data_IF_786081498222
#
_entry.id   IF_786081498222
#
_cell.length_a   1.000
_cell.length_b   1.000
_cell.length_c   1.000
_cell.angle_alpha   90.00
_cell.angle_beta   90.00
_cell.angle_gamma   90.00
#
_symmetry.space_group_name_H-M   'P 1'
#
loop_
_entity.id
_entity.type
_entity.pdbx_description
1 polymer ?
#
# COMPACT_ATOMS: atom_id res chain seq x y z
N UNK A 1 30.79 -17.51 37.81
CA UNK A 1 29.33 -16.37 37.74
C UNK A 1 29.60 -15.72 36.61
N UNK A 2 30.69 -15.26 36.34
CA UNK A 2 30.60 -13.99 34.59
C UNK A 2 30.46 -14.85 33.53
N UNK A 3 31.35 -16.04 33.39
CA UNK A 3 31.12 -16.65 32.08
C UNK A 3 29.55 -16.63 31.55
N UNK A 4 28.84 -17.61 32.49
CA UNK A 4 27.33 -17.57 32.38
C UNK A 4 26.69 -16.86 31.86
N UNK A 5 26.73 -15.70 32.82
CA UNK A 5 26.31 -14.53 32.47
C UNK A 5 26.54 -13.74 30.57
N UNK A 6 27.97 -14.31 30.33
CA UNK A 6 28.50 -13.66 28.98
C UNK A 6 27.60 -14.67 28.26
N UNK A 7 27.75 -16.39 28.28
CA UNK A 7 27.08 -16.59 27.69
C UNK A 7 25.70 -16.30 27.27
N UNK A 8 24.83 -16.34 28.16
CA UNK A 8 22.99 -15.73 28.36
C UNK A 8 23.14 -14.48 27.44
N UNK A 9 23.69 -13.56 27.32
CA UNK A 9 24.21 -12.32 26.54
C UNK A 9 24.19 -12.01 24.90
N UNK A 10 25.25 -13.49 24.87
CA UNK A 10 25.64 -13.94 23.65
C UNK A 10 24.14 -14.55 23.14
N UNK A 11 23.17 -15.48 23.65
CA UNK A 11 22.28 -16.34 23.11
C UNK A 11 21.16 -15.26 22.97
N UNK A 12 20.90 -14.23 24.36
CA UNK A 12 20.22 -13.23 23.96
C UNK A 12 20.20 -12.51 22.79
N UNK A 13 21.37 -12.19 22.39
CA UNK A 13 21.67 -11.25 21.50
C UNK A 13 21.14 -11.75 19.73
N UNK A 14 21.78 -13.23 20.01
CA UNK A 14 21.64 -13.93 18.38
C UNK A 14 20.14 -13.75 18.61
N UNK A 15 19.62 -14.58 19.57
CA UNK A 15 17.79 -14.39 19.70
C UNK A 15 17.23 -13.06 19.02
N UNK A 16 17.29 -11.53 19.69
CA UNK A 16 17.27 -10.63 19.14
C UNK A 16 17.18 -10.82 17.35
N UNK A 17 18.56 -10.65 17.22
CA UNK A 17 18.50 -10.45 15.61
C UNK A 17 18.38 -11.50 14.80
N UNK A 18 17.57 -12.84 15.10
CA UNK A 18 16.59 -13.70 14.50
C UNK A 18 15.34 -12.89 14.36
N UNK A 19 15.24 -12.24 15.33
CA UNK A 19 13.84 -11.75 15.15
C UNK A 19 13.48 -10.53 13.84
N UNK A 20 14.55 -10.20 13.84
CA UNK A 20 14.53 -8.86 12.97
C UNK A 20 14.70 -9.63 12.00
N UNK A 21 15.71 -9.82 11.28
CA UNK A 21 14.94 -11.00 9.86
C UNK A 21 14.33 -11.11 9.33
N UNK A 22 13.15 -11.71 10.89
CA UNK A 22 11.61 -12.70 10.08
C UNK A 22 10.92 -11.13 9.41
N UNK A 23 11.03 -9.87 10.77
CA UNK A 23 10.05 -8.93 10.38
C UNK A 23 10.31 -7.69 8.77
N UNK A 24 11.10 -8.62 8.15
CA UNK A 24 12.00 -7.21 7.13
C UNK A 24 11.11 -8.08 5.75
N UNK A 25 11.00 -9.42 5.17
CA UNK A 25 10.36 -9.94 4.56
C UNK A 25 8.75 -9.53 4.44
N UNK A 26 8.60 -9.50 5.82
CA UNK A 26 7.03 -9.30 5.96
C UNK A 26 6.78 -7.80 5.67
N UNK A 27 7.74 -6.69 5.89
CA UNK A 27 7.11 -5.70 5.41
C UNK A 27 7.01 -5.01 4.17
N UNK A 28 8.13 -5.40 3.35
CA UNK A 28 7.98 -6.04 1.61
C UNK A 28 7.09 -6.94 1.18
N UNK A 29 6.35 -7.72 1.20
CA UNK A 29 4.91 -8.17 1.54
C UNK A 29 3.99 -7.59 1.84
N UNK A 30 3.96 -6.93 2.95
CA UNK A 30 2.89 -5.96 3.31
C UNK A 30 2.90 -4.88 2.93
N UNK A 31 3.64 -4.41 1.84
CA UNK A 31 4.04 -3.12 1.04
C UNK A 31 3.39 -3.48 -0.24
N UNK A 32 3.57 -5.09 -1.00
CA UNK A 32 3.21 -5.33 -2.05
C UNK A 32 1.49 -5.09 -2.18
N UNK A 33 1.08 -6.19 -1.05
CA UNK A 33 -0.43 -5.91 -0.36
C UNK A 33 -0.95 -5.17 -0.77
N UNK A 34 -0.40 -3.69 -0.06
CA UNK A 34 -0.64 -2.76 0.24
C UNK A 34 -1.42 -1.99 -1.06
N UNK A 35 -0.17 -2.11 -1.80
CA UNK A 35 -0.27 -1.57 -3.45
C UNK A 35 -1.42 -2.07 -4.14
N UNK A 36 -1.51 -3.55 -4.39
CA UNK A 36 -2.79 -4.53 -5.00
C UNK A 36 -3.95 -3.73 -4.26
N UNK A 37 -4.06 -3.58 -3.20
CA UNK A 37 -5.09 -3.10 -2.92
C UNK A 37 -5.99 -1.69 -3.38
N UNK A 38 -4.55 -0.42 -3.18
CA UNK A 38 -4.50 0.68 -3.66
C UNK A 38 -5.02 0.51 -5.40
N UNK A 39 -4.37 -0.09 -6.28
CA UNK A 39 -4.30 -0.49 -7.55
C UNK A 39 -5.74 -0.54 -8.03
N UNK A 40 -6.55 -1.87 -7.45
CA UNK A 40 -7.29 -1.99 -7.51
C UNK A 40 -8.79 -1.43 -7.34
N UNK A 41 -8.38 -0.29 -5.84
CA UNK A 41 -9.05 0.96 -6.14
C UNK A 41 -9.18 2.03 -7.21
N UNK A 42 -8.16 2.01 -7.48
CA UNK A 42 -7.41 3.18 -8.52
C UNK A 42 -8.17 2.55 -10.39
N UNK A 43 -8.43 1.51 -10.07
CA UNK A 43 -8.74 0.36 -11.59
C UNK A 43 -10.50 0.94 -11.14
N UNK A 44 -11.28 0.57 -10.04
CA UNK A 44 -12.56 0.55 -9.79
C UNK A 44 -13.17 2.31 -10.11
N UNK A 45 -12.00 3.27 -9.76
CA UNK A 45 -12.24 4.76 -9.46
C UNK A 45 -11.98 5.13 -11.56
N UNK A 46 -11.30 4.40 -12.16
CA UNK A 46 -10.97 4.67 -13.48
C UNK A 46 -12.17 4.47 -14.32
N UNK A 47 -12.50 2.88 -14.41
CA UNK A 47 -13.76 2.62 -14.89
C UNK A 47 -14.95 3.22 -14.68
N UNK A 48 -14.94 3.42 -13.47
CA UNK A 48 -16.48 4.68 -13.30
C UNK A 48 -16.00 6.29 -13.93
N UNK A 49 -15.06 6.59 -14.38
CA UNK A 49 -14.79 7.55 -14.93
C UNK A 49 -15.07 7.54 -16.24
N UNK A 50 -14.71 6.19 -16.77
CA UNK A 50 -14.93 5.58 -18.42
C UNK A 50 -16.00 5.66 -18.51
N UNK A 51 -17.13 4.98 -17.50
CA UNK A 51 -18.36 5.25 -18.04
C UNK A 51 -19.11 6.54 -17.63
N UNK A 52 -18.75 7.42 -16.94
CA UNK A 52 -19.14 8.89 -16.92
C UNK A 52 -19.24 9.59 -18.21
N UNK A 53 -18.12 9.31 -18.55
CA UNK A 53 -17.81 10.08 -19.68
C UNK A 53 -18.27 9.58 -21.27
N UNK A 54 -18.76 8.54 -20.94
CA UNK A 54 -19.48 7.31 -21.59
C UNK A 54 -20.76 8.05 -22.20
N UNK A 55 -21.37 7.92 -20.60
CA UNK A 55 -22.84 8.83 -20.02
C UNK A 55 -23.37 10.24 -20.53
N UNK A 56 -22.26 11.15 -20.52
CA UNK A 56 -22.27 12.53 -20.60
C UNK A 56 -22.39 12.86 -22.22
N UNK A 57 -23.56 13.25 -23.14
CA UNK A 57 -23.38 13.78 -24.27
C UNK A 57 -22.89 15.04 -24.34
N UNK A 58 -22.85 15.79 -23.11
CA UNK A 58 -22.44 17.35 -23.01
C UNK A 58 -20.95 17.82 -23.16
N UNK A 59 -20.10 16.59 -22.90
CA UNK A 59 -18.87 17.33 -22.56
C UNK A 59 -18.13 15.96 -23.33
N UNK A 60 -18.44 14.78 -24.37
CA UNK A 60 -17.48 14.43 -25.01
C UNK A 60 -16.34 15.04 -25.73
N UNK A 61 -15.23 14.42 -25.04
CA UNK A 61 -13.84 15.17 -25.48
C UNK A 61 -13.61 13.88 -26.97
N UNK A 62 -13.58 13.58 -27.76
CA UNK A 62 -13.13 12.86 -28.87
C UNK A 62 -11.97 12.18 -28.10
N UNK A 63 -11.63 10.52 -28.02
CA UNK A 63 -10.66 10.13 -27.52
C UNK A 63 -10.14 9.65 -26.61
N UNK A 64 -10.99 10.06 -25.67
CA UNK A 64 -10.97 9.98 -24.33
C UNK A 64 -10.84 9.23 -23.56
N UNK A 65 -11.83 8.37 -23.95
CA UNK A 65 -12.40 6.88 -23.44
C UNK A 65 -11.43 5.78 -23.81
N UNK A 66 -10.47 5.67 -25.12
CA UNK A 66 -8.96 5.44 -25.40
C UNK A 66 -7.94 5.57 -25.15
N UNK A 67 -7.76 7.03 -24.62
CA UNK A 67 -7.06 7.39 -23.85
C UNK A 67 -7.10 6.92 -22.10
N UNK A 68 -8.14 7.24 -21.56
CA UNK A 68 -8.33 6.06 -20.52
C UNK A 68 -7.89 4.69 -20.08
N UNK A 69 -8.54 4.22 -21.65
CA UNK A 69 -8.28 2.38 -21.54
C UNK A 69 -6.71 2.28 -21.55
N UNK A 70 -5.79 3.16 -22.48
CA UNK A 70 -4.33 3.49 -22.41
C UNK A 70 -3.77 3.19 -20.98
N UNK A 71 -3.90 4.38 -20.52
CA UNK A 71 -3.69 4.79 -18.95
C UNK A 71 -3.92 3.51 -18.03
N UNK A 72 -5.12 2.93 -18.36
CA UNK A 72 -5.37 1.33 -17.39
C UNK A 72 -4.34 0.83 -17.55
N UNK A 73 -4.20 0.41 -19.20
CA UNK A 73 -2.88 -0.46 -19.36
C UNK A 73 -1.31 -0.02 -18.93
N UNK A 74 -0.88 1.14 -18.93
CA UNK A 74 0.00 1.24 -18.46
C UNK A 74 0.36 1.04 -16.63
N UNK A 75 -0.80 0.92 -16.06
CA UNK A 75 -0.65 1.41 -14.75
C UNK A 75 -0.75 -0.52 -14.35
N UNK A 76 -1.21 -0.97 -14.73
CA UNK A 76 -1.34 -2.43 -14.72
C UNK A 76 0.00 -2.99 -15.27
N UNK A 77 0.22 -2.82 -16.50
CA UNK A 77 2.16 -3.58 -16.11
C UNK A 77 2.97 -2.84 -15.24
N UNK A 78 3.18 -1.36 -15.09
CA UNK A 78 3.63 -1.19 -13.58
C UNK A 78 3.34 -1.57 -13.01
N UNK A 79 1.99 -1.75 -12.65
CA UNK A 79 2.08 -2.76 -10.95
C UNK A 79 2.48 -4.12 -11.21
N UNK A 80 2.62 -4.96 -11.98
CA UNK A 80 3.06 -6.11 -12.24
C UNK A 80 4.64 -6.16 -11.71
N UNK A 81 5.40 -5.23 -12.79
CA UNK A 81 7.22 -4.76 -12.79
C UNK A 81 7.38 -4.45 -11.25
N UNK A 82 6.53 -3.53 -10.56
CA UNK A 82 6.87 -2.99 -9.04
C UNK A 82 6.18 -4.34 -8.31
N UNK A 83 5.55 -4.98 -8.61
CA UNK A 83 5.55 -6.17 -7.70
C UNK A 83 6.18 -7.55 -8.26
N UNK A 84 6.59 -7.58 -8.81
CA UNK A 84 7.65 -8.74 -9.40
C UNK A 84 9.54 -8.07 -8.81
N UNK A 85 9.62 -7.06 -9.09
CA UNK A 85 10.70 -6.60 -8.32
C UNK A 85 10.99 -6.36 -7.09
N UNK A 86 9.85 -6.14 -6.01
CA UNK A 86 9.81 -6.17 -4.51
C UNK A 86 9.81 -7.66 -4.73
N UNK A 87 8.97 -8.85 -4.65
CA UNK A 87 9.42 -9.91 -4.18
C UNK A 87 10.11 -11.02 -4.94
N UNK A 88 11.23 -10.59 -6.15
CA UNK A 88 12.64 -10.91 -6.40
C UNK A 88 13.45 -10.35 -5.44
N UNK A 89 13.72 -9.23 -4.82
CA UNK A 89 14.57 -8.51 -4.28
C UNK A 89 14.37 -8.42 -2.62
N UNK A 90 13.01 -9.18 -2.60
CA UNK A 90 13.00 -9.03 -0.67
C UNK A 90 13.56 -10.33 -0.04
N UNK A 91 14.71 -11.40 -0.33
CA UNK A 91 15.39 -12.00 0.42
C UNK A 91 16.94 -10.90 0.37
N UNK A 92 16.94 -9.88 0.03
CA UNK A 92 18.21 -8.68 -0.47
C UNK A 92 18.02 -7.81 0.22
N UNK A 93 17.03 -7.44 0.63
CA UNK A 93 16.15 -6.25 1.65
C UNK A 93 17.25 -6.64 2.90
N UNK A 94 17.62 -4.89 2.95
CA UNK A 94 18.41 -4.94 4.47
C UNK A 94 17.56 -4.80 5.34
N UNK A 95 18.58 -5.28 6.81
CA UNK A 95 17.88 -5.91 8.16
C UNK A 95 17.87 -4.32 8.65
N UNK A 96 16.74 -4.09 8.72
CA UNK A 96 16.69 -3.00 10.04
C UNK A 96 17.00 -2.65 11.47
N UNK A 97 16.94 -1.70 11.06
CA UNK A 97 17.51 -1.34 12.83
C UNK A 97 16.59 -1.55 14.21
N UNK A 98 16.47 -2.01 15.05
CA UNK A 98 15.19 -2.49 16.27
C UNK A 98 14.39 -1.14 15.86
N UNK A 99 14.79 -0.34 16.31
CA UNK A 99 13.97 1.34 15.92
C UNK A 99 12.92 1.45 15.21
N UNK A 100 13.70 1.22 14.11
CA UNK A 100 13.12 1.46 12.80
C UNK A 100 11.85 0.23 12.38
N UNK A 101 12.31 -1.07 12.94
CA UNK A 101 11.02 -1.95 13.06
C UNK A 101 9.73 -1.74 13.85
N UNK A 102 10.07 -1.34 15.27
CA UNK A 102 9.23 -0.63 16.06
C UNK A 102 8.36 0.32 15.53
N UNK A 103 8.97 1.23 14.71
CA UNK A 103 7.88 2.65 13.75
C UNK A 103 7.59 1.59 12.56
N UNK A 104 7.84 1.18 12.19
CA UNK A 104 7.27 0.16 10.96
C UNK A 104 6.49 -0.53 11.20
N UNK A 105 6.21 -1.54 12.72
CA UNK A 105 4.74 -2.07 13.03
C UNK A 105 3.94 -1.32 13.73
N UNK A 106 4.28 0.14 14.20
CA UNK A 106 3.59 1.16 14.79
C UNK A 106 2.67 1.75 13.59
N UNK A 107 3.35 1.75 12.26
CA UNK A 107 2.77 2.67 10.96
C UNK A 107 1.47 1.50 10.32
N UNK A 108 2.05 0.21 10.18
CA UNK A 108 1.54 -0.99 9.94
C UNK A 108 0.51 -1.18 10.69
N UNK A 109 0.00 -1.06 11.84
CA UNK A 109 -1.16 -0.95 12.60
C UNK A 109 -2.35 0.06 12.68
N UNK A 110 -1.41 1.67 12.15
CA UNK A 110 -2.30 2.34 11.80
C UNK A 110 -3.12 2.70 10.59
N UNK A 111 -2.20 1.70 9.39
CA UNK A 111 -2.92 1.63 8.23
C UNK A 111 -3.68 0.38 8.58
N UNK A 112 -3.80 -0.56 8.62
CA UNK A 112 -4.52 -2.13 9.07
C UNK A 112 -5.77 -1.13 9.91
N UNK A 113 -5.75 -0.12 10.94
CA UNK A 113 -6.84 0.08 11.83
C UNK A 113 -7.33 1.28 11.23
N UNK A 114 -7.05 2.08 9.91
CA UNK A 114 -7.51 3.00 9.68
C UNK A 114 -8.45 2.20 8.14
N UNK A 115 -8.08 1.21 7.82
CA UNK A 115 -8.98 0.53 6.43
C UNK A 115 -9.78 -0.26 7.34
N UNK A 116 -9.63 -1.17 8.83
CA UNK A 116 -10.90 -1.79 9.39
C UNK A 116 -12.10 -0.84 10.02
N UNK A 117 -12.19 0.05 11.03
CA UNK A 117 -13.07 0.56 11.37
C UNK A 117 -13.42 1.76 11.21
N UNK A 118 -13.18 2.91 10.55
CA UNK A 118 -13.71 4.04 10.54
C UNK A 118 -14.36 4.10 9.39
N UNK A 119 -13.87 3.56 8.23
CA UNK A 119 -14.32 3.53 6.96
C UNK A 119 -15.56 3.42 6.54
N UNK A 120 -16.62 1.96 6.96
CA UNK A 120 -17.48 1.60 6.63
C UNK A 120 -18.52 2.41 7.16
N UNK A 121 -18.09 2.98 8.53
CA UNK A 121 -19.55 3.80 9.29
C UNK A 121 -19.53 4.87 9.25
N UNK A 122 -18.27 5.71 8.58
CA UNK A 122 -18.19 7.00 7.78
C UNK A 122 -18.77 7.20 6.66
N UNK A 123 -18.57 6.15 5.72
CA UNK A 123 -19.74 5.70 4.40
C UNK A 123 -20.63 6.17 4.26
N UNK A 124 -21.65 5.36 5.25
CA UNK A 124 -23.01 5.14 5.46
C UNK A 124 -23.62 6.57 5.56
N UNK A 125 -23.12 7.40 6.09
CA UNK A 125 -23.20 8.74 6.65
C UNK A 125 -23.01 10.00 5.79
N UNK A 126 -22.67 9.62 4.41
CA UNK A 126 -22.16 10.63 3.50
C UNK A 126 -23.19 10.22 2.21
N UNK A 127 -23.05 9.01 2.24
CA UNK A 127 -23.91 8.02 0.57
C UNK A 127 -25.21 8.83 0.75
N UNK A 128 -26.05 9.59 1.68
CA UNK A 128 -27.43 9.76 1.46
C UNK A 128 -27.61 11.54 0.86
N UNK A 129 -25.95 12.21 0.46
CA UNK A 129 -25.74 13.59 -0.01
C UNK A 129 -24.94 13.73 -1.02
N UNK A 130 -24.12 12.87 -1.65
CA UNK A 130 -23.33 12.66 -2.41
C UNK A 130 -23.48 11.86 -4.33
N UNK A 131 -24.83 11.48 -4.36
CA UNK A 131 -24.90 10.94 -5.72
C UNK A 131 -24.44 12.06 -7.10
N UNK A 132 -24.31 13.14 -6.77
CA UNK A 132 -23.48 14.15 -7.67
C UNK A 132 -22.42 13.79 -7.44
N UNK A 133 -21.19 14.00 -6.67
CA UNK A 133 -19.74 13.94 -6.26
C UNK A 133 -19.06 12.61 -5.89
N UNK A 134 -19.96 11.50 -7.04
CA UNK A 134 -18.83 9.84 -6.34
C UNK A 134 -18.21 9.91 -6.72
N UNK A 135 -17.34 10.68 -8.47
CA UNK A 135 -16.02 9.91 -8.75
C UNK A 135 -15.06 11.19 -8.28
N UNK A 136 -15.38 11.78 -7.97
CA UNK A 136 -14.66 12.71 -6.93
C UNK A 136 -13.86 12.49 -5.46
N UNK A 137 -14.92 11.17 -4.83
CA UNK A 137 -14.73 10.78 -3.70
C UNK A 137 -14.06 9.27 -3.94
N UNK A 138 -14.31 8.71 -5.43
CA UNK A 138 -13.35 7.47 -4.96
C UNK A 138 -12.19 7.94 -5.42
N UNK A 139 -11.67 9.12 -6.63
CA UNK A 139 -10.10 9.31 -6.67
C UNK A 139 -9.29 10.21 -5.65
N UNK A 140 -10.02 10.38 -5.00
CA UNK A 140 -9.44 11.15 -2.87
C UNK A 140 -9.33 9.63 -2.31
N UNK A 141 -10.26 9.18 -2.49
CA UNK A 141 -9.94 7.31 -1.93
C UNK A 141 -8.61 6.55 -2.12
N UNK A 142 -8.92 6.84 -3.84
CA UNK A 142 -7.52 5.72 -4.15
C UNK A 142 -6.11 6.17 -4.03
N UNK A 143 -6.06 7.79 -4.24
CA UNK A 143 -5.18 8.57 -3.45
C UNK A 143 -4.38 8.52 -2.17
N UNK A 144 -5.57 8.59 -1.28
CA UNK A 144 -5.31 7.94 0.47
C UNK A 144 -4.61 6.77 0.47
N UNK A 145 -5.09 6.11 -0.21
CA UNK A 145 -4.85 4.26 0.17
C UNK A 145 -2.89 4.50 -0.69
N UNK A 146 -2.96 5.14 -1.54
CA UNK A 146 -1.77 5.29 -1.98
C UNK A 146 -0.74 5.77 -1.00
N UNK A 147 -1.44 6.93 -0.77
CA UNK A 147 -0.47 7.52 0.42
C UNK A 147 -0.24 6.65 1.80
N UNK A 148 -1.00 5.68 2.35
CA UNK A 148 -0.78 4.86 3.52
C UNK A 148 0.31 3.92 2.83
N UNK A 149 0.29 2.77 1.24
CA UNK A 149 0.97 2.33 0.78
C UNK A 149 2.73 3.11 1.01
N UNK A 150 2.85 4.46 0.82
CA UNK A 150 3.94 5.01 1.03
C UNK A 150 4.79 5.13 2.04
N UNK A 151 3.80 4.91 2.50
CA UNK A 151 3.94 5.13 4.74
C UNK A 151 5.02 3.64 5.11
N UNK A 152 4.38 2.35 4.57
CA UNK A 152 5.10 1.10 4.50
C UNK A 152 6.22 1.09 3.51
N UNK A 153 6.14 1.77 2.38
CA UNK A 153 7.22 1.67 1.73
C UNK A 153 8.90 2.32 2.37
N UNK A 154 8.81 2.58 3.26
CA UNK A 154 9.79 3.18 4.16
C UNK A 154 10.40 1.70 4.93
N UNK A 155 9.47 0.72 4.91
CA UNK A 155 9.62 -0.07 5.94
C UNK A 155 10.32 -1.77 5.08
N UNK A 156 10.46 -1.14 3.96
CA UNK A 156 11.14 -2.56 2.78
C UNK A 156 12.02 -1.66 1.77
N UNK A 157 13.57 -1.94 2.41
CA UNK A 157 14.35 -1.40 1.91
C UNK A 157 15.09 -1.58 0.68
N UNK A 158 13.99 -2.36 -0.35
CA UNK A 158 14.27 -2.87 -1.94
C UNK A 158 13.86 -1.52 -1.95
N UNK A 159 12.41 -1.22 -1.62
CA UNK A 159 11.67 0.06 -2.48
C UNK A 159 12.52 1.40 -1.82
N UNK A 160 13.13 2.04 -2.83
CA UNK A 160 13.68 3.08 -2.87
C UNK A 160 12.62 4.57 -3.02
N UNK A 161 12.81 5.06 -2.12
CA UNK A 161 12.08 6.33 -2.28
C UNK A 161 12.46 7.36 -3.51
#
# INVERSE_FOLDING_TARGET
>A
MGRLVALLLIVVTQCVAKRNATDVPQFCEEYVNCLNRANKKSAECLEENATAIVQSPKKRCEGATELHFQLQALYDERNVEVEACVREKTDAAAVLSSRKVEKCKTALKKSKRSVNSDWDRRQKRRDKKDRKDKPKSCAKEAKKMRLQCAKIAKCCSVVKE
#
